data_IF_041679835551
#
_entry.id   IF_041679835551
#
_cell.length_a   1.000
_cell.length_b   1.000
_cell.length_c   1.000
_cell.angle_alpha   90.00
_cell.angle_beta   90.00
_cell.angle_gamma   90.00
#
_symmetry.space_group_name_H-M   'P 1'
#
loop_
_entity.id
_entity.type
_entity.pdbx_description
1 polymer ?
#
# COMPACT_ATOMS: atom_id res chain seq x y z
N UNK A 1 -23.54 -24.87 56.64
CA UNK A 1 -24.55 -25.01 55.41
C UNK A 1 -24.56 -23.62 54.78
N UNK A 2 -25.00 -22.39 55.70
CA UNK A 2 -25.12 -21.00 54.58
C UNK A 2 -24.35 -20.67 54.36
N UNK A 3 -23.25 -20.60 54.28
CA UNK A 3 -21.65 -19.68 54.25
C UNK A 3 -21.22 -21.02 53.44
N UNK A 4 -21.85 -22.27 52.62
CA UNK A 4 -21.04 -22.78 51.66
C UNK A 4 -21.79 -22.58 50.24
N UNK A 5 -22.86 -22.35 50.62
CA UNK A 5 -23.80 -22.09 49.40
C UNK A 5 -23.61 -21.13 49.16
N UNK A 6 -23.12 -19.60 50.02
CA UNK A 6 -22.81 -18.21 49.29
C UNK A 6 -21.92 -18.40 48.79
N UNK A 7 -20.75 -19.22 48.82
CA UNK A 7 -19.13 -18.98 48.24
C UNK A 7 -19.56 -19.90 46.46
N UNK A 8 -20.21 -20.80 46.44
CA UNK A 8 -20.23 -21.26 45.79
C UNK A 8 -21.27 -20.69 44.47
N UNK A 9 -22.26 -19.96 45.08
CA UNK A 9 -22.94 -18.83 44.18
C UNK A 9 -21.84 -17.59 43.56
N UNK A 10 -20.82 -17.40 44.52
CA UNK A 10 -19.74 -16.30 44.24
C UNK A 10 -18.92 -16.83 43.12
N UNK A 11 -18.15 -17.95 43.26
CA UNK A 11 -17.47 -18.53 42.34
C UNK A 11 -18.17 -18.88 40.55
N UNK A 12 -19.66 -19.03 40.60
CA UNK A 12 -20.20 -19.27 39.48
C UNK A 12 -20.73 -17.64 39.33
N UNK A 13 -20.88 -16.52 39.45
CA UNK A 13 -21.16 -15.47 39.33
C UNK A 13 -20.04 -15.31 38.87
N UNK A 14 -18.78 -15.33 39.07
CA UNK A 14 -17.43 -14.30 38.85
C UNK A 14 -16.68 -15.35 37.73
N UNK A 15 -17.45 -16.56 37.62
CA UNK A 15 -17.14 -17.76 35.99
C UNK A 15 -17.86 -17.08 35.20
N UNK A 16 -18.70 -16.76 35.35
CA UNK A 16 -19.66 -16.33 34.14
C UNK A 16 -19.94 -14.61 33.24
N UNK A 17 -19.10 -14.00 34.76
CA UNK A 17 -19.09 -12.54 34.37
C UNK A 17 -17.38 -12.46 33.15
N UNK A 18 -16.51 -13.57 34.18
CA UNK A 18 -15.48 -13.52 33.67
C UNK A 18 -14.95 -14.42 31.76
N UNK A 19 -16.47 -15.46 31.71
CA UNK A 19 -16.72 -15.88 30.56
C UNK A 19 -17.25 -14.92 29.65
N UNK A 20 -18.00 -14.06 29.74
CA UNK A 20 -18.65 -12.50 29.24
C UNK A 20 -17.75 -11.89 28.63
N UNK A 21 -16.72 -11.60 29.92
CA UNK A 21 -15.81 -10.58 29.01
C UNK A 21 -15.03 -11.35 27.52
N UNK A 22 -14.44 -12.33 28.09
CA UNK A 22 -13.89 -13.16 27.04
C UNK A 22 -14.53 -13.11 25.51
N UNK A 23 -15.47 -13.26 25.81
CA UNK A 23 -16.72 -13.12 24.36
C UNK A 23 -16.56 -11.87 23.50
N UNK A 24 -16.69 -10.85 24.61
CA UNK A 24 -16.57 -9.45 24.20
C UNK A 24 -15.13 -9.10 23.28
N UNK A 25 -14.11 -9.56 23.31
CA UNK A 25 -13.09 -9.22 22.80
C UNK A 25 -12.54 -9.88 21.37
N UNK A 26 -13.47 -10.78 20.95
CA UNK A 26 -13.19 -12.06 19.96
C UNK A 26 -14.23 -11.11 18.95
N UNK A 27 -14.88 -10.54 18.93
CA UNK A 27 -15.86 -10.04 18.17
C UNK A 27 -15.52 -8.80 17.15
N UNK A 28 -14.74 -8.05 18.11
CA UNK A 28 -13.79 -6.78 17.65
C UNK A 28 -12.28 -7.08 16.26
N UNK A 29 -12.57 -8.11 15.85
CA UNK A 29 -11.03 -8.67 15.50
C UNK A 29 -12.44 -9.24 13.89
N UNK A 30 -13.31 -9.33 13.38
CA UNK A 30 -13.98 -9.24 12.04
C UNK A 30 -14.63 -8.18 11.77
N UNK A 31 -14.39 -7.07 11.54
CA UNK A 31 -14.42 -5.86 11.06
C UNK A 31 -13.98 -6.08 9.55
N UNK A 32 -14.80 -6.95 8.61
CA UNK A 32 -14.11 -6.73 7.16
C UNK A 32 -15.07 -5.01 6.92
N UNK A 33 -13.80 -4.32 7.40
CA UNK A 33 -13.52 -2.94 6.92
C UNK A 33 -13.71 -2.78 5.68
N UNK A 34 -14.72 -2.58 4.89
CA UNK A 34 -15.10 -2.61 3.29
C UNK A 34 -14.44 -1.66 3.16
N UNK A 35 -12.64 -1.48 2.81
CA UNK A 35 -12.46 0.38 2.06
C UNK A 35 -12.76 0.05 0.79
N UNK A 36 -14.07 0.27 0.69
CA UNK A 36 -14.86 0.71 -0.91
C UNK A 36 -14.01 2.27 -1.22
N UNK A 37 -12.78 2.18 -1.74
CA UNK A 37 -12.47 3.06 -2.07
C UNK A 37 -13.84 4.05 -3.11
N UNK A 38 -14.63 4.79 -2.56
CA UNK A 38 -15.51 6.10 -3.23
C UNK A 38 -15.20 6.25 -4.27
N UNK A 39 -14.85 5.57 -5.35
CA UNK A 39 -14.68 6.54 -6.79
C UNK A 39 -16.04 7.49 -7.20
N UNK A 40 -15.41 8.69 -6.23
CA UNK A 40 -16.23 9.73 -6.42
C UNK A 40 -15.90 10.13 -8.17
N UNK A 41 -17.12 9.90 -9.14
CA UNK A 41 -17.18 10.13 -9.87
C UNK A 41 -17.23 11.77 -10.64
N UNK A 42 -16.09 12.21 -10.49
CA UNK A 42 -15.62 13.77 -10.76
C UNK A 42 -15.53 13.52 -12.65
N UNK A 43 -16.93 14.45 -12.60
CA UNK A 43 -17.23 14.59 -14.20
C UNK A 43 -15.97 16.04 -14.09
N UNK A 44 -15.51 15.39 -14.90
CA UNK A 44 -14.04 16.89 -14.84
C UNK A 44 -15.46 17.29 -16.16
N UNK A 45 -15.02 18.96 -15.84
CA UNK A 45 -16.06 20.08 -16.45
C UNK A 45 -15.25 20.48 -17.61
N UNK A 46 -14.06 19.69 -18.58
CA UNK A 46 -13.69 20.72 -19.06
C UNK A 46 -13.11 19.86 -20.38
N UNK A 47 -13.96 18.69 -20.85
CA UNK A 47 -13.31 18.55 -22.29
C UNK A 47 -14.14 18.64 -23.29
N UNK A 48 -13.86 19.98 -24.13
CA UNK A 48 -14.36 20.12 -25.15
C UNK A 48 -14.69 19.15 -26.43
N UNK A 49 -15.91 19.24 -26.66
CA UNK A 49 -16.85 18.12 -27.82
C UNK A 49 -16.19 18.39 -29.12
N UNK A 50 -15.82 17.74 -29.47
CA UNK A 50 -15.22 17.96 -31.24
C UNK A 50 -14.50 16.89 -31.56
N UNK A 51 -15.29 16.48 -32.55
CA UNK A 51 -14.95 15.83 -33.94
C UNK A 51 -14.56 14.26 -33.98
N UNK A 52 -15.43 13.67 -34.02
CA UNK A 52 -14.99 11.79 -34.81
C UNK A 52 -14.22 12.21 -36.34
N UNK A 53 -13.23 11.84 -36.18
CA UNK A 53 -12.06 12.02 -36.95
C UNK A 53 -10.81 11.23 -36.87
N UNK A 54 -11.23 9.56 -37.85
CA UNK A 54 -9.75 8.92 -37.91
C UNK A 54 -8.96 8.60 -37.15
N UNK A 55 -9.10 7.31 -36.37
CA UNK A 55 -8.06 6.67 -35.97
C UNK A 55 -6.52 6.12 -36.40
N UNK A 56 -5.59 7.56 -36.10
CA UNK A 56 -4.40 7.14 -36.54
C UNK A 56 -3.65 6.47 -35.41
N UNK A 57 -3.13 5.38 -35.29
CA UNK A 57 -2.38 5.11 -34.37
C UNK A 57 -1.11 5.66 -33.87
N UNK A 58 -1.24 6.46 -32.80
CA UNK A 58 -0.49 6.79 -31.58
C UNK A 58 0.59 5.88 -31.55
N UNK A 59 1.49 5.54 -32.53
CA UNK A 59 2.99 5.03 -32.22
C UNK A 59 3.34 5.45 -30.62
N UNK A 60 3.12 4.48 -29.62
CA UNK A 60 3.34 4.69 -28.12
C UNK A 60 4.80 4.55 -28.05
N UNK A 61 5.24 5.72 -28.41
CA UNK A 61 6.87 6.36 -27.33
C UNK A 61 7.43 5.51 -26.01
N UNK A 62 7.75 4.33 -26.24
CA UNK A 62 8.34 3.74 -24.94
C UNK A 62 9.48 5.24 -24.58
N UNK A 63 8.94 5.28 -23.50
CA UNK A 63 9.66 6.61 -22.27
C UNK A 63 11.16 5.93 -22.06
N UNK A 64 12.10 5.58 -23.24
CA UNK A 64 13.64 5.62 -22.99
C UNK A 64 13.73 7.07 -22.12
N UNK A 65 14.21 6.11 -20.46
CA UNK A 65 14.76 7.82 -19.81
C UNK A 65 15.71 8.08 -20.47
N UNK A 66 15.81 9.04 -20.70
CA UNK A 66 17.18 10.01 -21.58
C UNK A 66 18.10 10.15 -20.35
N UNK A 67 19.02 9.55 -20.73
CA UNK A 67 20.42 10.10 -19.48
C UNK A 67 20.19 11.52 -19.58
N UNK A 68 20.17 11.94 -18.23
CA UNK A 68 19.82 13.37 -18.12
C UNK A 68 18.51 14.27 -17.65
N UNK A 69 17.68 13.74 -17.25
CA UNK A 69 16.67 13.68 -17.10
C UNK A 69 16.86 13.79 -14.91
N UNK A 70 17.25 15.74 -15.07
CA UNK A 70 17.42 15.72 -12.91
C UNK A 70 16.50 15.58 -12.37
N UNK A 71 17.01 15.10 -11.59
CA UNK A 71 16.21 14.02 -10.20
C UNK A 71 14.88 15.35 -10.26
N UNK A 72 15.15 16.88 -9.92
CA UNK A 72 13.96 16.99 -9.98
C UNK A 72 12.82 17.39 -10.86
N UNK A 73 13.14 17.12 -11.86
CA UNK A 73 12.19 17.26 -13.08
C UNK A 73 11.24 15.39 -12.83
N UNK A 74 11.57 15.09 -12.58
CA UNK A 74 10.74 13.35 -11.91
C UNK A 74 9.90 13.84 -10.70
N UNK A 75 10.37 14.57 -9.95
CA UNK A 75 9.34 14.98 -8.99
C UNK A 75 8.66 15.90 -9.48
N UNK A 76 8.81 17.00 -10.53
CA UNK A 76 7.73 18.16 -10.92
C UNK A 76 6.43 17.64 -11.49
N UNK A 77 6.48 15.85 -11.79
CA UNK A 77 5.11 15.23 -11.56
C UNK A 77 4.35 15.28 -10.26
N UNK A 78 5.12 15.15 -9.13
CA UNK A 78 4.82 15.16 -7.82
C UNK A 78 5.09 15.95 -7.00
N UNK A 79 4.50 17.66 -7.22
CA UNK A 79 4.71 18.79 -6.71
C UNK A 79 3.80 19.02 -4.97
N UNK A 80 3.58 17.82 -5.11
CA UNK A 80 2.76 17.66 -3.28
C UNK A 80 3.28 17.13 -1.76
N UNK A 81 4.67 16.16 -2.37
CA UNK A 81 5.18 15.54 -1.74
C UNK A 81 6.12 16.00 -0.03
N UNK A 82 6.13 17.27 -0.11
CA UNK A 82 6.83 17.86 1.24
C UNK A 82 5.95 18.32 2.23
N UNK A 83 4.74 18.00 1.57
CA UNK A 83 3.26 18.62 2.56
C UNK A 83 2.64 17.43 2.76
N UNK A 84 2.84 16.03 2.32
CA UNK A 84 1.75 15.10 2.49
C UNK A 84 2.15 14.57 3.84
N UNK A 85 0.59 14.61 4.62
CA UNK A 85 0.59 14.43 5.77
C UNK A 85 0.67 12.80 5.61
N UNK A 86 1.26 11.97 5.51
CA UNK A 86 1.76 10.64 5.31
C UNK A 86 0.84 9.86 6.57
N UNK A 87 -0.31 10.07 6.77
CA UNK A 87 -0.84 8.76 7.63
C UNK A 87 -1.00 7.50 6.69
N UNK A 88 -0.62 6.65 7.42
CA UNK A 88 -0.34 5.14 6.44
C UNK A 88 -1.63 4.60 7.39
N UNK A 89 -2.48 3.84 6.21
CA UNK A 89 -3.34 3.10 6.26
C UNK A 89 -3.63 1.77 6.86
N UNK A 90 -2.13 1.45 6.75
CA UNK A 90 -1.71 0.32 7.14
C UNK A 90 -0.49 0.48 8.31
N UNK A 91 -0.30 -0.17 9.53
CA UNK A 91 1.20 -0.05 10.24
C UNK A 91 1.60 -1.42 10.92
N UNK A 92 0.66 -2.70 10.59
CA UNK A 92 0.88 -3.77 11.02
C UNK A 92 1.42 -4.72 9.65
N UNK A 93 2.69 -6.07 9.61
CA UNK A 93 2.94 -6.15 8.71
C UNK A 93 1.46 -6.88 7.99
N UNK A 94 0.70 -7.71 8.71
CA UNK A 94 -0.53 -8.55 7.74
C UNK A 94 -1.43 -7.47 7.25
N UNK A 95 -1.60 -6.47 7.67
CA UNK A 95 -2.13 -4.95 6.72
C UNK A 95 -1.22 -4.75 5.53
N UNK A 96 -0.35 -4.34 5.70
CA UNK A 96 0.39 -3.65 4.49
C UNK A 96 0.68 -5.04 3.77
N UNK A 97 0.63 -6.12 3.93
CA UNK A 97 0.82 -7.11 2.59
C UNK A 97 -0.07 -7.36 2.32
N UNK A 98 -1.12 -7.25 2.93
CA UNK A 98 -2.79 -7.40 2.20
C UNK A 98 -3.20 -5.93 1.51
N UNK A 99 -2.71 -4.91 1.98
CA UNK A 99 -2.92 -3.39 0.87
C UNK A 99 -2.14 -3.83 -0.14
N UNK A 100 -0.54 -3.83 0.34
CA UNK A 100 0.47 -4.48 -1.49
C UNK A 100 -0.41 -5.29 -2.19
N UNK A 101 -1.05 -6.18 -1.68
CA UNK A 101 -1.44 -7.24 -2.50
C UNK A 101 -3.06 -6.82 -3.40
N UNK A 102 -3.48 -6.21 -2.54
CA UNK A 102 -4.82 -5.47 -3.08
C UNK A 102 -4.30 -4.16 -4.52
N UNK A 103 -3.71 -3.44 -4.03
CA UNK A 103 -2.94 -2.41 -5.14
C UNK A 103 -2.24 -2.98 -5.94
N UNK A 104 -1.68 -4.26 -5.81
CA UNK A 104 -1.20 -4.91 -7.26
C UNK A 104 -1.97 -5.77 -7.89
N UNK A 105 -3.16 -6.24 -7.19
CA UNK A 105 -4.00 -7.15 -8.66
C UNK A 105 -4.73 -5.64 -8.78
N UNK A 106 -5.09 -4.89 -8.67
CA UNK A 106 -5.90 -4.00 -9.11
C UNK A 106 -5.15 -2.84 -10.12
N UNK A 107 -3.73 -2.83 -10.37
CA UNK A 107 -2.59 -1.92 -10.74
C UNK A 107 -2.38 -0.11 -10.73
N UNK A 108 -2.91 -0.42 -9.49
CA UNK A 108 -2.81 0.73 -8.57
C UNK A 108 -1.62 1.34 -7.44
N UNK A 109 -0.86 2.42 -8.19
CA UNK A 109 0.32 2.52 -7.94
C UNK A 109 0.01 3.43 -6.34
N UNK A 110 1.43 3.14 -5.65
CA UNK A 110 1.19 3.03 -4.06
C UNK A 110 2.61 3.92 -3.37
N UNK A 111 2.28 4.62 -2.56
CA UNK A 111 3.13 5.52 -1.87
C UNK A 111 4.04 4.69 -0.68
N UNK A 112 5.19 4.02 -0.07
CA UNK A 112 5.42 3.77 0.97
C UNK A 112 6.38 4.35 1.95
N UNK A 113 5.63 4.11 3.02
CA UNK A 113 7.24 4.36 4.12
C UNK A 113 8.04 2.98 4.09
N UNK A 114 9.20 3.32 4.19
CA UNK A 114 10.08 2.36 3.79
C UNK A 114 11.37 2.82 4.42
N UNK A 115 11.78 1.20 5.60
CA UNK A 115 13.08 1.33 6.42
C UNK A 115 14.26 1.21 5.44
N UNK A 116 15.42 1.94 5.41
CA UNK A 116 17.00 1.22 4.81
C UNK A 116 17.45 0.45 6.05
N UNK A 117 17.93 -0.98 5.43
CA UNK A 117 18.46 -1.73 7.12
C UNK A 117 20.00 -1.12 6.79
N UNK A 118 20.77 -0.09 6.19
CA UNK A 118 22.03 0.45 6.34
C UNK A 118 21.87 2.52 5.76
N UNK A 119 21.36 2.58 6.61
CA UNK A 119 21.20 4.44 6.39
C UNK A 119 22.48 4.59 6.79
N UNK A 120 22.91 5.71 5.41
CA UNK A 120 24.26 6.38 5.39
C UNK A 120 24.46 7.34 6.69
N UNK A 121 25.23 7.68 6.92
CA UNK A 121 25.57 8.79 8.10
C UNK A 121 25.01 10.38 7.34
N UNK A 122 23.81 10.70 7.96
CA UNK A 122 22.98 11.55 7.80
C UNK A 122 22.07 11.53 6.73
N UNK A 123 21.32 10.46 6.38
CA UNK A 123 20.18 9.76 5.45
C UNK A 123 19.51 9.65 6.86
N UNK A 124 18.07 9.90 6.72
CA UNK A 124 17.13 9.34 7.79
C UNK A 124 16.99 7.94 7.06
N UNK A 125 16.58 7.21 8.38
CA UNK A 125 16.16 5.60 7.99
C UNK A 125 14.67 5.28 7.44
N UNK A 126 14.12 6.04 7.61
CA UNK A 126 13.04 6.16 6.64
C UNK A 126 13.06 6.88 5.50
N UNK A 127 12.66 6.56 4.76
CA UNK A 127 12.56 7.02 3.41
C UNK A 127 11.13 6.97 2.91
N UNK A 128 10.34 7.74 2.02
CA UNK A 128 8.88 7.54 1.63
C UNK A 128 9.17 7.37 0.28
N UNK A 129 8.44 6.50 -0.90
CA UNK A 129 8.59 6.39 -2.11
C UNK A 129 7.47 6.13 -3.02
N UNK A 130 7.66 6.97 -4.07
CA UNK A 130 6.04 6.61 -4.84
C UNK A 130 6.45 5.51 -5.53
N UNK A 131 5.74 3.76 -5.56
CA UNK A 131 6.25 3.00 -6.34
C UNK A 131 5.22 2.20 -7.78
N UNK A 132 5.62 1.94 -8.53
CA UNK A 132 4.91 0.86 -9.02
C UNK A 132 4.96 -0.50 -8.82
N UNK A 133 3.99 -1.64 -7.96
CA UNK A 133 4.00 -2.99 -7.70
C UNK A 133 4.66 -3.88 -9.35
N UNK A 134 5.34 -4.41 -9.84
CA UNK A 134 5.17 -5.40 -10.71
C UNK A 134 5.47 -6.97 -11.05
N UNK A 135 5.68 -6.90 -9.40
CA UNK A 135 5.66 -8.71 -9.07
C UNK A 135 5.45 -8.61 -7.52
N UNK A 136 4.86 -9.48 -6.83
CA UNK A 136 4.36 -10.09 -5.61
C UNK A 136 4.87 -11.29 -4.95
N UNK A 137 5.66 -11.33 -4.04
CA UNK A 137 6.27 -12.52 -3.65
C UNK A 137 5.75 -12.74 -1.92
N UNK A 138 6.14 -13.87 -0.95
CA UNK A 138 5.93 -14.15 0.31
C UNK A 138 6.44 -12.97 1.19
N UNK A 139 7.75 -12.41 0.54
CA UNK A 139 8.73 -11.65 1.54
C UNK A 139 9.24 -10.07 0.96
N UNK A 140 9.07 -10.67 -0.29
CA UNK A 140 9.75 -9.49 -1.09
C UNK A 140 8.40 -9.02 -2.34
N UNK A 141 9.18 -7.49 -2.89
CA UNK A 141 8.18 -7.49 -4.24
C UNK A 141 8.87 -6.50 -5.04
N UNK A 142 8.65 -6.84 -6.25
CA UNK A 142 9.29 -5.84 -6.88
C UNK A 142 8.67 -4.75 -7.53
N UNK A 143 8.81 -3.80 -7.52
CA UNK A 143 8.62 -2.56 -8.02
C UNK A 143 9.36 -1.09 -8.99
N UNK A 144 8.72 -0.56 -9.77
CA UNK A 144 9.51 0.43 -10.37
C UNK A 144 9.05 1.87 -9.66
N UNK A 145 10.38 2.62 -8.80
CA UNK A 145 10.69 3.45 -8.21
C UNK A 145 11.14 4.66 -8.62
N UNK A 146 10.42 5.67 -8.54
CA UNK A 146 10.19 6.68 -8.93
C UNK A 146 11.46 7.58 -8.93
N UNK A 147 11.93 7.73 -7.73
CA UNK A 147 12.79 8.27 -6.90
C UNK A 147 14.55 7.65 -7.40
N UNK A 148 14.70 6.32 -7.81
CA UNK A 148 15.65 6.06 -8.41
C UNK A 148 15.47 5.74 -10.14
N UNK A 149 14.30 6.02 -10.23
CA UNK A 149 14.36 6.08 -11.79
C UNK A 149 14.07 3.86 -12.33
N UNK A 150 14.23 3.34 -11.68
CA UNK A 150 14.39 2.06 -12.10
C UNK A 150 13.75 1.14 -11.11
N UNK A 151 13.46 -0.58 -11.74
CA UNK A 151 12.84 -1.44 -10.86
C UNK A 151 13.58 -2.15 -9.98
N UNK A 152 13.64 -2.07 -8.23
CA UNK A 152 14.17 -2.48 -7.36
C UNK A 152 13.41 -3.90 -6.57
N UNK A 153 14.17 -4.34 -5.83
CA UNK A 153 13.09 -5.24 -5.04
C UNK A 153 13.45 -4.59 -3.71
N UNK A 154 12.06 -4.73 -2.64
CA UNK A 154 11.41 -4.17 -1.54
C UNK A 154 11.57 -5.09 -0.74
N UNK A 155 11.91 -5.54 0.84
CA UNK A 155 11.36 -6.14 1.44
C UNK A 155 10.21 -5.97 2.55
N UNK A 156 8.77 -6.81 2.29
CA UNK A 156 8.35 -6.36 2.86
C UNK A 156 7.98 -6.40 4.31
N UNK A 157 8.76 -6.81 5.47
CA UNK A 157 9.41 -6.21 6.72
C UNK A 157 9.50 -4.69 7.03
N UNK A 158 10.16 -4.44 6.29
CA UNK A 158 10.79 -3.09 6.06
C UNK A 158 9.88 -1.58 5.38
N UNK A 159 8.97 -1.95 4.75
CA UNK A 159 7.32 -1.19 4.88
C UNK A 159 6.91 -0.88 5.83
N UNK A 160 6.82 -0.21 6.78
CA UNK A 160 6.38 0.61 7.94
C UNK A 160 4.73 0.98 7.48
N UNK A 161 4.81 1.83 5.87
CA UNK A 161 3.49 2.18 5.87
C UNK A 161 3.04 2.22 3.88
N UNK A 162 1.56 2.20 4.22
CA UNK A 162 1.22 2.52 2.72
C UNK A 162 0.31 3.23 2.46
N UNK A 163 0.25 3.69 1.56
CA UNK A 163 -1.05 4.49 1.07
C UNK A 163 -1.15 4.11 -0.24
N UNK A 164 -2.19 3.72 -0.91
CA UNK A 164 -2.79 4.10 -2.33
C UNK A 164 -3.10 5.34 -3.02
N UNK A 165 -2.51 5.47 -3.91
CA UNK A 165 -2.47 6.70 -4.73
C UNK A 165 -3.98 6.26 -5.93
N UNK A 166 -4.69 7.51 -6.68
CA UNK A 166 -5.44 7.13 -7.96
C UNK A 166 -5.27 6.58 -9.11
N UNK A 167 -3.42 6.78 -8.57
CA UNK A 167 -2.82 6.41 -10.88
C UNK A 167 -2.74 5.14 -11.04
N UNK A 168 -3.07 4.55 -12.13
CA UNK A 168 -3.08 3.29 -12.35
C UNK A 168 -2.00 2.67 -12.83
N UNK A 169 -1.62 1.80 -13.47
CA UNK A 169 -0.31 1.17 -14.10
C UNK A 169 -0.20 0.06 -15.40
N UNK A 170 0.46 0.30 -16.33
CA UNK A 170 0.49 -1.19 -16.62
C UNK A 170 2.02 -2.06 -16.14
N UNK A 171 1.88 -2.75 -16.75
CA UNK A 171 3.13 -3.54 -16.35
C UNK A 171 3.89 -3.67 -17.54
N UNK A 172 5.40 -3.35 -17.96
CA UNK A 172 5.80 -3.62 -19.59
C UNK A 172 5.58 -4.92 -19.77
N UNK A 173 5.53 -5.24 -21.01
CA UNK A 173 5.54 -6.85 -21.68
C UNK A 173 6.28 -7.61 -21.47
N UNK A 174 8.09 -6.81 -21.10
CA UNK A 174 9.45 -7.42 -21.60
C UNK A 174 9.53 -7.85 -19.68
N UNK A 175 9.03 -7.34 -18.98
CA UNK A 175 9.26 -7.38 -17.38
C UNK A 175 9.37 -8.89 -17.11
N UNK A 176 10.28 -9.31 -16.58
CA UNK A 176 10.56 -10.49 -15.66
C UNK A 176 10.52 -10.69 -14.43
N UNK A 177 9.78 -11.19 -13.97
CA UNK A 177 10.31 -11.16 -11.78
C UNK A 177 11.49 -11.36 -11.77
N UNK A 178 12.30 -11.28 -11.01
CA UNK A 178 13.74 -11.63 -10.43
C UNK A 178 13.21 -12.59 -9.29
N UNK A 179 14.61 -13.96 -9.13
CA UNK A 179 14.66 -14.54 -8.24
C UNK A 179 13.95 -14.68 -6.57
N UNK A 180 14.54 -13.88 -6.37
CA UNK A 180 13.75 -12.96 -5.13
C UNK A 180 12.60 -13.03 -4.47
N UNK A 181 11.49 -12.54 -5.87
CA UNK A 181 10.07 -12.86 -5.71
C UNK A 181 9.78 -14.35 -6.40
N UNK A 182 10.13 -14.94 -6.57
CA UNK A 182 9.64 -16.24 -7.03
C UNK A 182 9.92 -17.35 -6.25
N UNK A 183 10.80 -17.54 -4.99
CA UNK A 183 10.96 -17.90 -3.69
C UNK A 183 10.09 -18.01 -2.86
#
# INVERSE_FOLDING_TARGET
MLTFIIVVLIIVCISALLFRWNKATEEEHSGDAGYMCKAEKAEAPWLPQGRTGVVSTVSRQEFEPKEGYGFLEAFKFLPEFEHYDFSPVAKNYSEVKRLLTHCFSVRRAVIIDYETGSPQPFEPARKIRAVKIYAMGPNYFEAFCYYRGTTRTFRLDRVRGVMPTDRSYTIPARFVPGEWVRR
#
